data_IF_423964130610
#
_entry.id   IF_423964130610
#
_cell.length_a   1.000
_cell.length_b   1.000
_cell.length_c   1.000
_cell.angle_alpha   90.00
_cell.angle_beta   90.00
_cell.angle_gamma   90.00
#
_symmetry.space_group_name_H-M   'P 1'
#
loop_
_entity.id
_entity.type
_entity.pdbx_description
1 polymer ?
#
# COMPACT_ATOMS: atom_id res chain seq x y z
N UNK A 1 14.29 26.57 -29.11
CA UNK A 1 14.21 24.80 -28.46
C UNK A 1 13.27 24.27 -28.22
N UNK A 2 13.15 23.00 -29.80
CA UNK A 2 12.13 22.38 -29.81
C UNK A 2 12.69 20.94 -29.44
N UNK A 3 13.47 20.71 -28.27
CA UNK A 3 13.73 19.09 -27.88
C UNK A 3 13.56 18.58 -26.98
N UNK A 4 13.14 19.45 -26.22
CA UNK A 4 12.43 19.23 -24.60
C UNK A 4 11.19 18.31 -24.80
N UNK A 5 10.42 18.23 -24.90
CA UNK A 5 9.31 17.16 -24.80
C UNK A 5 8.94 16.08 -25.17
N UNK A 6 9.55 15.54 -26.52
CA UNK A 6 10.29 14.87 -27.19
C UNK A 6 11.16 13.74 -26.34
N UNK A 7 12.05 14.47 -25.72
CA UNK A 7 12.81 13.17 -24.61
C UNK A 7 12.20 12.84 -23.54
N UNK A 8 10.95 13.40 -23.03
CA UNK A 8 10.19 12.71 -21.35
C UNK A 8 9.60 12.04 -22.41
N UNK A 9 9.05 11.69 -23.23
CA UNK A 9 8.19 10.59 -23.96
C UNK A 9 8.72 10.01 -24.32
N UNK A 10 10.01 9.89 -24.22
CA UNK A 10 11.22 8.34 -24.75
C UNK A 10 11.53 7.77 -23.35
N UNK A 11 12.10 8.79 -22.28
CA UNK A 11 12.50 8.62 -21.04
C UNK A 11 11.54 7.76 -20.28
N UNK A 12 9.61 7.98 -20.23
CA UNK A 12 9.13 7.24 -19.20
C UNK A 12 9.33 5.89 -19.32
N UNK A 13 9.24 5.14 -20.74
CA UNK A 13 9.32 3.68 -20.86
C UNK A 13 10.65 3.01 -20.54
N UNK A 14 11.81 4.02 -20.61
CA UNK A 14 12.99 3.65 -20.33
C UNK A 14 13.23 3.92 -18.85
N UNK A 15 12.22 4.29 -18.07
CA UNK A 15 12.71 4.45 -16.81
C UNK A 15 11.54 3.06 -16.40
N UNK A 16 10.37 3.14 -16.55
CA UNK A 16 9.92 1.65 -16.37
C UNK A 16 10.89 0.29 -16.28
N UNK A 17 11.51 0.76 -17.51
CA UNK A 17 12.54 -0.82 -18.16
C UNK A 17 13.98 -0.78 -17.07
N UNK A 18 13.89 0.30 -16.28
CA UNK A 18 15.29 0.09 -15.21
C UNK A 18 14.52 -0.09 -13.91
N UNK A 19 13.18 0.22 -13.60
CA UNK A 19 12.79 -0.24 -12.53
C UNK A 19 12.33 -1.52 -12.10
N UNK A 20 12.00 -1.94 -13.81
CA UNK A 20 11.84 -3.61 -13.62
C UNK A 20 13.22 -4.10 -13.61
N UNK A 21 14.01 -3.74 -14.23
CA UNK A 21 15.55 -4.45 -14.22
C UNK A 21 16.02 -4.25 -12.87
N UNK A 22 15.84 -3.46 -11.45
CA UNK A 22 16.44 -2.52 -10.62
C UNK A 22 15.75 -3.79 -9.59
N UNK A 23 14.33 -4.10 -9.93
CA UNK A 23 13.39 -4.92 -8.53
C UNK A 23 13.82 -6.23 -8.94
N UNK A 24 14.04 -6.50 -10.13
CA UNK A 24 14.21 -8.14 -10.44
C UNK A 24 15.17 -8.95 -9.83
N UNK A 25 14.71 -10.02 -8.75
CA UNK A 25 15.38 -10.73 -7.84
C UNK A 25 15.46 -9.83 -6.08
N UNK A 26 15.01 -8.98 -6.12
CA UNK A 26 14.96 -8.05 -4.94
C UNK A 26 12.96 -8.37 -4.56
N UNK A 27 13.06 -9.37 -3.41
CA UNK A 27 11.84 -9.56 -2.73
C UNK A 27 11.64 -8.39 -1.95
N UNK A 28 10.66 -7.76 -1.46
CA UNK A 28 10.35 -6.68 -0.89
C UNK A 28 11.08 -5.75 -0.71
N UNK A 29 11.41 -5.09 -2.13
CA UNK A 29 12.38 -3.77 -2.49
C UNK A 29 11.85 -2.93 -3.07
N UNK A 30 10.88 -3.23 -3.73
CA UNK A 30 10.02 -2.38 -4.95
C UNK A 30 10.24 -1.06 -4.08
N UNK A 31 9.48 -0.64 -3.23
CA UNK A 31 9.39 0.66 -2.49
C UNK A 31 10.91 1.40 -2.58
N UNK A 32 11.62 1.00 -1.59
CA UNK A 32 13.05 0.83 -1.83
C UNK A 32 13.57 1.74 -3.04
N UNK A 33 13.75 0.75 -3.92
CA UNK A 33 14.27 0.96 -5.57
C UNK A 33 13.34 1.91 -6.00
N UNK A 34 12.36 2.13 -5.73
CA UNK A 34 11.50 2.97 -6.83
C UNK A 34 12.05 4.59 -5.98
N UNK A 35 11.98 4.48 -4.83
CA UNK A 35 12.52 5.99 -4.01
C UNK A 35 14.18 5.86 -3.95
N UNK A 36 14.53 5.10 -4.33
CA UNK A 36 16.62 5.59 -5.05
C UNK A 36 16.22 6.25 -6.26
N UNK A 37 15.55 5.25 -7.05
CA UNK A 37 16.12 5.92 -8.85
C UNK A 37 15.45 7.39 -8.56
N UNK A 38 13.73 7.25 -8.17
CA UNK A 38 13.24 9.14 -7.78
C UNK A 38 13.97 9.93 -7.36
N UNK A 39 14.49 9.85 -5.79
CA UNK A 39 16.07 10.85 -5.51
C UNK A 39 16.85 10.86 -6.09
N UNK A 40 17.11 10.05 -6.92
CA UNK A 40 18.33 10.43 -8.11
C UNK A 40 18.12 11.41 -9.20
N UNK A 41 17.08 11.21 -9.36
CA UNK A 41 16.14 12.00 -10.66
C UNK A 41 16.13 13.31 -9.87
N UNK A 42 15.87 13.63 -8.94
CA UNK A 42 15.42 14.48 -7.93
C UNK A 42 16.47 15.18 -7.64
N UNK A 43 17.96 14.72 -7.73
CA UNK A 43 19.01 14.99 -7.02
C UNK A 43 19.05 14.97 -5.53
N UNK A 44 18.55 14.20 -4.34
CA UNK A 44 18.09 13.81 -3.17
C UNK A 44 18.86 12.96 -3.08
N UNK A 45 19.26 13.21 -1.15
CA UNK A 45 19.72 12.01 -1.15
C UNK A 45 18.78 11.03 0.05
N UNK A 46 19.14 9.75 0.19
CA UNK A 46 18.45 8.70 0.49
C UNK A 46 19.29 8.06 1.72
N UNK A 47 18.18 7.65 2.26
CA UNK A 47 18.89 6.74 3.77
C UNK A 47 17.71 5.47 4.02
N UNK A 48 18.93 4.14 4.15
CA UNK A 48 18.16 3.31 3.89
C UNK A 48 18.40 2.63 5.54
N UNK A 49 17.65 2.50 6.46
CA UNK A 49 17.27 2.11 8.05
C UNK A 49 16.77 0.43 8.18
N UNK A 50 17.64 -0.04 8.70
CA UNK A 50 17.08 -1.72 9.04
C UNK A 50 18.26 -2.33 9.42
N UNK A 51 17.83 -3.51 9.81
CA UNK A 51 19.06 -4.90 9.74
C UNK A 51 20.40 -5.14 9.46
N UNK A 52 21.32 -5.48 9.31
CA UNK A 52 22.37 -5.85 8.44
C UNK A 52 21.80 -7.07 7.82
N UNK A 53 22.42 -7.46 6.90
CA UNK A 53 21.96 -8.44 5.61
C UNK A 53 20.78 -7.93 4.75
N UNK A 54 19.98 -6.96 4.72
CA UNK A 54 19.27 -6.53 4.23
C UNK A 54 18.98 -5.95 2.53
N UNK A 55 19.98 -6.19 2.10
CA UNK A 55 20.65 -5.99 0.88
C UNK A 55 20.60 -4.17 0.40
N UNK A 56 20.66 -3.52 1.53
CA UNK A 56 20.96 -2.27 1.50
C UNK A 56 22.05 -1.62 0.46
N UNK A 57 23.14 -2.91 0.42
CA UNK A 57 24.48 -1.99 -0.47
C UNK A 57 24.44 -3.00 -1.85
N UNK A 58 23.36 -3.62 -2.03
CA UNK A 58 23.23 -4.10 -2.95
C UNK A 58 22.07 -3.34 -4.04
N UNK A 59 20.91 -2.78 -3.26
CA UNK A 59 20.25 -1.34 -3.97
C UNK A 59 21.37 -0.08 -4.30
N UNK A 60 22.09 0.23 -3.48
CA UNK A 60 22.96 1.61 -3.95
C UNK A 60 24.09 0.96 -5.49
N UNK A 61 24.63 -0.43 -5.49
CA UNK A 61 25.00 -0.43 -6.77
C UNK A 61 24.40 -0.40 -8.02
N UNK A 62 23.07 -1.09 -7.50
CA UNK A 62 22.23 -1.25 -8.70
C UNK A 62 21.48 -0.15 -9.23
N UNK A 63 21.48 0.65 -8.25
CA UNK A 63 20.98 2.30 -8.53
C UNK A 63 22.02 2.73 -9.39
N UNK A 64 23.52 2.69 -9.73
CA UNK A 64 24.84 3.37 -10.44
C UNK A 64 24.28 2.94 -11.15
N UNK A 65 24.38 1.34 -11.48
CA UNK A 65 24.31 1.09 -12.94
C UNK A 65 23.19 1.36 -13.76
N UNK A 66 22.29 2.03 -13.20
CA UNK A 66 20.92 3.33 -13.86
C UNK A 66 21.72 4.68 -14.55
N UNK A 67 22.49 4.74 -14.37
CA UNK A 67 23.07 6.29 -14.40
C UNK A 67 24.44 6.09 -15.17
N UNK A 68 24.57 6.94 -16.79
CA UNK A 68 25.66 6.66 -17.44
C UNK A 68 26.99 7.74 -17.07
N UNK A 69 28.01 6.56 -16.99
CA UNK A 69 28.92 7.75 -16.64
C UNK A 69 29.56 8.23 -15.02
N UNK A 70 28.36 7.53 -14.13
CA UNK A 70 28.82 8.10 -12.64
C UNK A 70 29.69 7.31 -12.47
N UNK A 71 30.32 7.52 -12.08
CA UNK A 71 31.13 6.69 -10.75
C UNK A 71 30.42 6.23 -9.56
N UNK A 72 31.27 5.45 -9.27
CA UNK A 72 30.45 4.61 -7.68
C UNK A 72 31.54 4.51 -6.85
N UNK A 73 31.13 5.45 -5.85
CA UNK A 73 31.75 5.13 -4.32
C UNK A 73 31.17 4.42 -3.27
N UNK A 74 31.64 3.55 -2.62
CA UNK A 74 31.18 2.93 -1.21
C UNK A 74 32.35 2.52 -0.66
N UNK A 75 31.53 2.84 1.17
CA UNK A 75 32.44 2.65 2.39
C UNK A 75 31.80 2.60 3.18
N UNK A 76 32.02 1.49 4.06
CA UNK A 76 32.11 1.25 5.70
C UNK A 76 32.19 2.41 6.28
N UNK A 77 31.38 2.86 7.15
CA UNK A 77 32.08 3.95 8.22
C UNK A 77 32.17 3.47 9.50
N UNK A 78 33.16 4.06 9.91
CA UNK A 78 33.13 3.43 11.92
C UNK A 78 33.88 4.88 12.70
N UNK A 79 33.97 4.53 13.72
CA UNK A 79 34.68 5.53 14.57
C UNK A 79 35.98 6.14 14.95
N UNK A 80 36.68 5.25 13.67
CA UNK A 80 37.92 5.14 13.09
C UNK A 80 38.17 5.65 12.17
N UNK A 81 37.09 5.86 11.23
CA UNK A 81 37.43 6.20 9.76
C UNK A 81 37.89 7.34 9.42
N UNK A 82 38.70 7.62 8.69
CA UNK A 82 39.96 8.78 8.52
C UNK A 82 39.24 9.65 7.19
N UNK A 83 39.49 11.22 7.14
CA UNK A 83 38.44 11.44 6.20
C UNK A 83 39.74 11.43 4.81
N UNK A 84 41.05 10.75 4.86
CA UNK A 84 41.51 10.12 4.22
C UNK A 84 41.07 9.24 3.19
N UNK A 85 40.25 8.44 3.73
CA UNK A 85 39.48 7.33 3.40
C UNK A 85 37.98 7.73 2.32
N UNK A 86 37.68 8.75 2.77
CA UNK A 86 36.35 9.23 2.30
C UNK A 86 36.73 10.42 0.77
N UNK A 87 37.67 11.11 0.95
CA UNK A 87 38.05 12.41 0.82
C UNK A 87 39.60 12.17 -0.40
N UNK A 88 40.02 10.92 0.16
CA UNK A 88 41.70 10.96 -0.53
C UNK A 88 43.05 11.52 0.29
N UNK A 89 43.71 11.01 -0.08
CA UNK A 89 45.02 11.31 0.84
C UNK A 89 45.73 12.95 0.69
N UNK A 90 46.21 13.26 1.53
CA UNK A 90 47.34 14.84 1.38
C UNK A 90 48.38 14.13 0.29
N UNK A 91 48.09 15.20 -0.51
CA UNK A 91 49.31 15.10 -2.01
C UNK A 91 50.28 15.10 -1.00
N UNK A 92 51.63 14.67 -1.04
CA UNK A 92 52.69 15.14 -0.48
C UNK A 92 53.72 16.07 -1.02
N UNK A 93 53.64 16.08 -2.72
CA UNK A 93 53.82 17.32 -3.33
C UNK A 93 53.07 18.64 -3.01
N UNK A 94 51.96 18.31 -2.88
CA UNK A 94 51.36 20.15 -2.88
C UNK A 94 51.69 20.24 -1.04
N UNK A 95 51.64 19.63 -0.11
CA UNK A 95 52.53 19.73 1.22
C UNK A 95 53.59 20.11 1.24
N UNK A 96 55.09 19.23 0.65
CA UNK A 96 56.49 20.34 0.05
C UNK A 96 55.69 21.33 -0.52
N UNK A 97 54.56 22.35 -0.61
CA UNK A 97 54.75 23.68 -1.09
C UNK A 97 53.93 23.99 -0.16
N UNK A 98 53.97 23.73 1.04
CA UNK A 98 52.74 24.11 2.29
C UNK A 98 51.62 24.55 1.55
N UNK A 99 50.97 23.33 0.78
CA UNK A 99 49.21 23.46 -0.24
C UNK A 99 48.62 22.28 0.91
N UNK A 100 47.79 22.74 1.62
CA UNK A 100 46.63 20.88 1.98
C UNK A 100 46.12 20.90 1.05
N UNK A 101 46.14 19.93 0.01
CA UNK A 101 45.78 19.66 -1.36
C UNK A 101 45.56 17.89 -1.15
N UNK A 102 44.44 17.64 -1.56
CA UNK A 102 43.70 16.21 -1.47
C UNK A 102 43.98 15.66 -2.47
N UNK A 103 44.14 14.11 -2.57
CA UNK A 103 44.32 13.20 -4.12
C UNK A 103 42.89 12.71 -4.18
N UNK A 104 42.02 13.53 -4.68
CA UNK A 104 40.47 13.67 -4.77
C UNK A 104 39.86 12.00 -6.22
N UNK A 105 41.18 11.67 -6.71
CA UNK A 105 40.70 10.81 -8.16
C UNK A 105 40.16 9.49 -7.48
N UNK A 106 39.04 9.00 -7.97
CA UNK A 106 38.39 7.84 -7.11
C UNK A 106 37.64 7.98 -5.62
N UNK A 107 38.10 8.85 -5.36
CA UNK A 107 37.20 9.37 -3.70
C UNK A 107 35.83 10.17 -3.92
N UNK A 108 35.17 10.31 -2.93
CA UNK A 108 33.49 10.58 -2.80
C UNK A 108 33.61 11.87 -3.69
N UNK A 109 34.58 12.55 -3.60
CA UNK A 109 34.41 14.34 -4.41
C UNK A 109 34.02 13.75 -5.68
N UNK A 110 34.48 12.97 -6.46
CA UNK A 110 34.87 12.46 -7.90
C UNK A 110 33.96 11.69 -7.89
N UNK A 111 32.55 11.42 -7.02
CA UNK A 111 31.84 9.83 -7.67
C UNK A 111 30.42 10.59 -7.41
N UNK A 112 29.99 10.03 -8.73
CA UNK A 112 28.49 10.75 -9.33
C UNK A 112 27.34 9.39 -8.08
N UNK A 113 27.58 8.80 -8.12
CA UNK A 113 26.47 7.71 -6.89
C UNK A 113 27.56 7.30 -5.80
N UNK A 114 27.01 7.41 -4.82
CA UNK A 114 28.08 7.25 -3.62
C UNK A 114 27.40 6.02 -2.18
N UNK A 115 27.39 5.14 -1.73
CA UNK A 115 26.94 4.41 -0.96
C UNK A 115 27.74 4.59 0.24
N UNK A 116 27.02 5.35 1.82
CA UNK A 116 28.10 5.16 2.72
C UNK A 116 27.25 4.10 3.58
N UNK A 117 28.08 3.07 4.34
CA UNK A 117 27.57 2.47 5.26
C UNK A 117 27.71 3.02 6.92
N UNK A 118 26.86 2.32 7.60
CA UNK A 118 26.96 2.91 9.01
C UNK A 118 27.23 4.58 9.07
N UNK A 119 26.16 5.58 8.61
CA UNK A 119 26.75 6.85 8.26
C UNK A 119 26.78 7.62 9.60
N UNK A 120 26.13 7.22 10.65
CA UNK A 120 26.16 7.87 12.19
C UNK A 120 27.32 7.69 12.94
N UNK A 121 27.97 6.83 12.37
CA UNK A 121 29.24 5.92 13.49
C UNK A 121 30.76 7.12 12.78
N UNK A 122 30.53 7.82 11.68
CA UNK A 122 31.75 8.51 11.64
C UNK A 122 32.13 9.78 12.30
N UNK A 123 33.09 10.05 12.53
CA UNK A 123 33.92 11.30 13.57
C UNK A 123 33.22 12.89 12.77
N UNK A 124 33.17 13.89 13.35
CA UNK A 124 32.85 15.02 13.18
C UNK A 124 33.36 16.00 11.64
N UNK A 125 34.67 15.69 11.96
CA UNK A 125 35.37 15.98 10.97
C UNK A 125 34.61 16.01 9.45
N UNK A 126 34.43 14.03 9.43
CA UNK A 126 33.90 13.82 7.96
C UNK A 126 32.08 14.19 8.06
N UNK A 127 31.51 14.41 8.93
CA UNK A 127 30.34 14.83 8.81
C UNK A 127 30.12 16.29 8.40
N UNK A 128 31.05 17.28 8.67
CA UNK A 128 31.40 18.33 8.55
C UNK A 128 30.94 18.70 7.29
N UNK A 129 32.53 18.03 6.43
CA UNK A 129 32.54 17.71 5.09
C UNK A 129 31.45 16.94 4.17
N UNK A 130 30.75 16.30 4.88
CA UNK A 130 29.39 15.82 4.37
C UNK A 130 28.64 16.88 3.85
N UNK A 131 28.12 17.22 5.02
CA UNK A 131 27.36 18.20 5.20
C UNK A 131 27.37 19.54 3.65
N UNK A 132 28.64 19.84 3.66
CA UNK A 132 29.19 21.22 2.64
C UNK A 132 28.53 19.98 1.21
N UNK A 133 29.51 19.03 0.97
CA UNK A 133 29.35 18.48 0.07
C UNK A 133 27.74 18.22 -0.42
N UNK A 134 27.09 17.73 0.64
CA UNK A 134 25.92 17.79 0.21
C UNK A 134 24.70 18.05 -0.23
N UNK A 135 24.91 19.57 0.99
CA UNK A 135 23.80 21.17 0.43
C UNK A 135 24.51 21.55 -0.79
N UNK A 136 25.96 21.81 -0.74
CA UNK A 136 26.12 22.69 -1.86
C UNK A 136 27.10 21.90 -3.22
N UNK A 137 26.85 21.20 -3.54
CA UNK A 137 27.78 20.37 -4.22
C UNK A 137 28.76 20.61 -4.85
N UNK A 138 29.68 20.69 -3.29
CA UNK A 138 31.27 21.43 -3.59
C UNK A 138 32.00 20.90 -2.32
N UNK A 139 33.02 20.38 -3.03
CA UNK A 139 34.10 20.32 -2.25
C UNK A 139 35.67 20.80 -1.72
N UNK A 140 35.33 21.19 -0.52
CA UNK A 140 36.67 22.23 -0.34
C UNK A 140 37.97 21.75 -0.15
N UNK A 141 39.01 21.67 -0.96
CA UNK A 141 40.35 21.18 -1.09
C UNK A 141 41.28 21.95 -0.73
N UNK A 142 41.45 21.92 0.30
CA UNK A 142 42.95 23.31 0.74
C UNK A 142 42.18 24.03 0.51
N UNK A 143 42.79 25.54 -0.15
CA UNK A 143 42.70 26.95 -0.44
C UNK A 143 41.04 26.88 -1.89
N UNK A 144 40.99 25.82 -2.23
CA UNK A 144 40.21 25.66 -3.89
C UNK A 144 39.27 25.28 -3.08
N UNK A 145 37.85 25.21 -3.90
CA UNK A 145 36.71 25.17 -3.76
C UNK A 145 36.17 24.18 -5.07
N UNK A 146 35.27 22.82 -5.43
CA UNK A 146 35.59 22.14 -6.01
C UNK A 146 33.94 21.83 -6.39
N UNK A 147 33.17 21.60 -7.61
CA UNK A 147 32.18 21.27 -7.88
C UNK A 147 32.05 19.53 -7.63
N UNK A 148 30.95 18.63 -7.06
CA UNK A 148 31.30 17.54 -7.38
C UNK A 148 30.28 17.14 -8.01
N UNK A 149 30.26 15.65 -8.89
CA UNK A 149 29.35 15.58 -10.13
C UNK A 149 28.34 14.91 -9.57
N UNK A 150 28.46 14.45 -7.57
CA UNK A 150 27.44 13.75 -7.56
C UNK A 150 26.08 14.13 -7.49
N UNK A 151 25.41 13.01 -8.05
CA UNK A 151 23.99 12.90 -8.83
C UNK A 151 23.02 12.66 -7.41
N UNK A 152 22.90 11.26 -6.34
CA UNK A 152 22.73 10.90 -4.96
C UNK A 152 23.83 9.97 -4.49
N UNK A 153 23.47 10.67 -2.81
CA UNK A 153 24.46 9.70 -1.91
C UNK A 153 22.99 8.96 -1.35
N UNK A 154 23.34 7.45 -1.25
CA UNK A 154 22.78 6.65 -0.38
C UNK A 154 23.55 6.28 0.86
N UNK A 155 22.68 6.40 1.84
CA UNK A 155 23.20 5.83 3.44
C UNK A 155 22.29 5.08 3.81
N UNK A 156 23.15 4.22 4.72
CA UNK A 156 22.78 2.96 5.37
C UNK A 156 22.89 3.07 7.08
N UNK A 157 22.04 2.61 7.55
CA UNK A 157 22.48 2.77 8.89
C UNK A 157 21.45 1.55 9.67
N UNK A 158 21.87 1.04 10.47
CA UNK A 158 20.98 -0.11 11.55
C UNK A 158 20.16 0.61 12.38
N UNK A 159 20.56 1.88 12.54
CA UNK A 159 19.99 2.62 13.76
C UNK A 159 19.72 4.13 13.26
N UNK A 160 19.09 4.89 14.21
CA UNK A 160 18.29 6.18 13.83
C UNK A 160 19.49 7.04 14.88
N UNK A 161 19.94 7.98 14.04
CA UNK A 161 20.97 8.98 15.16
C UNK A 161 20.09 9.64 16.58
N UNK A 162 20.20 8.80 17.32
CA UNK A 162 19.73 9.18 18.86
C UNK A 162 20.54 10.93 19.37
N UNK A 163 21.65 11.14 18.53
CA UNK A 163 22.32 12.39 19.43
C UNK A 163 21.80 13.70 18.12
N UNK A 164 21.72 14.89 19.20
CA UNK A 164 21.44 16.66 18.44
C UNK A 164 22.11 16.82 17.48
N UNK A 165 23.36 16.15 17.87
CA UNK A 165 24.75 16.70 16.57
C UNK A 165 24.95 16.21 15.33
N UNK A 166 23.75 15.22 14.98
CA UNK A 166 23.11 14.29 13.98
C UNK A 166 22.28 14.31 13.87
N UNK A 167 21.36 15.33 13.79
CA UNK A 167 19.93 16.08 13.60
C UNK A 167 20.28 16.63 12.15
N UNK A 168 21.68 17.71 12.29
CA UNK A 168 21.36 18.30 10.67
C UNK A 168 22.08 17.02 9.86
N UNK A 169 22.56 16.51 10.16
CA UNK A 169 23.24 15.57 9.08
C UNK A 169 22.29 14.38 8.71
N UNK A 170 21.62 14.20 9.36
CA UNK A 170 19.99 12.93 9.17
C UNK A 170 19.20 13.68 8.34
N UNK A 171 18.98 15.20 8.79
CA UNK A 171 18.14 15.83 8.07
C UNK A 171 18.23 16.18 5.98
N UNK A 172 19.83 16.10 5.89
CA UNK A 172 20.27 16.00 4.60
C UNK A 172 19.57 14.83 3.62
N UNK A 173 19.30 13.45 3.99
CA UNK A 173 18.53 12.53 3.81
C UNK A 173 17.20 12.91 3.83
N UNK A 174 16.56 13.63 2.39
CA UNK A 174 15.54 13.70 2.07
C UNK A 174 14.44 12.63 2.21
N UNK A 175 14.61 11.62 1.85
CA UNK A 175 13.85 10.01 1.95
C UNK A 175 14.48 9.12 2.85
N UNK A 176 14.02 9.02 4.03
CA UNK A 176 14.39 8.15 5.00
C UNK A 176 13.46 6.24 4.59
N UNK A 177 13.88 5.11 4.41
CA UNK A 177 13.47 4.37 3.92
C UNK A 177 13.36 3.37 4.41
N UNK A 178 12.54 2.58 5.48
CA UNK A 178 12.57 1.38 6.27
C UNK A 178 13.11 0.11 5.13
N UNK A 179 13.92 -0.66 5.60
CA UNK A 179 13.92 -1.60 4.90
C UNK A 179 14.38 -3.28 5.96
N UNK A 180 13.12 -4.27 5.59
CA UNK A 180 12.92 -4.80 6.62
C UNK A 180 13.18 -6.05 6.42
N UNK A 181 13.48 -7.29 7.51
CA UNK A 181 13.99 -8.45 6.48
C UNK A 181 12.74 -9.13 5.68
N UNK A 182 13.06 -9.53 4.77
CA UNK A 182 12.08 -10.53 4.30
C UNK A 182 10.91 -10.93 5.18
N UNK A 183 9.63 -10.91 4.58
CA UNK A 183 8.25 -11.60 5.48
C UNK A 183 8.42 -12.99 5.07
N UNK A 184 7.54 -13.48 5.92
CA UNK A 184 7.22 -15.15 6.11
C UNK A 184 6.56 -15.52 4.81
N UNK A 185 5.80 -14.65 3.86
CA UNK A 185 5.10 -15.27 2.72
C UNK A 185 6.28 -14.67 1.50
N UNK A 186 7.21 -14.41 1.65
CA UNK A 186 8.00 -14.26 0.52
C UNK A 186 9.21 -15.39 1.07
N UNK A 187 9.52 -15.62 2.17
CA UNK A 187 10.65 -16.85 2.61
C UNK A 187 10.96 -17.72 1.49
N UNK A 188 9.93 -18.41 1.06
CA UNK A 188 10.04 -19.46 -0.04
C UNK A 188 10.75 -19.45 -0.90
N UNK A 189 10.28 -17.71 -1.69
CA UNK A 189 10.55 -17.21 -2.81
C UNK A 189 12.66 -16.92 -2.19
N UNK A 190 12.79 -16.65 -1.15
CA UNK A 190 13.40 -16.25 -1.01
C UNK A 190 14.90 -17.00 -0.83
N UNK A 191 14.34 -18.31 -0.66
CA UNK A 191 15.57 -19.85 -0.52
C UNK A 191 15.29 -19.96 -1.74
N UNK A 192 14.74 -20.03 -2.62
CA UNK A 192 14.55 -20.26 -3.84
C UNK A 192 15.20 -19.43 -4.67
N UNK A 193 15.92 -18.41 -4.54
CA UNK A 193 16.53 -17.28 -5.17
C UNK A 193 17.72 -17.90 -5.32
N UNK A 194 17.86 -17.83 -6.79
CA UNK A 194 18.73 -18.13 -7.72
C UNK A 194 19.96 -17.10 -8.21
N UNK A 195 20.84 -17.60 -7.99
CA UNK A 195 21.96 -16.17 -8.50
C UNK A 195 21.67 -15.84 -9.95
N UNK A 196 20.32 -15.29 -9.74
CA UNK A 196 19.76 -14.94 -11.23
C UNK A 196 20.86 -13.42 -11.94
N UNK A 197 20.40 -13.54 -13.59
CA UNK A 197 21.71 -13.51 -14.21
C UNK A 197 20.89 -11.59 -13.96
N UNK A 198 21.79 -10.70 -13.52
CA UNK A 198 21.24 -9.41 -13.49
C UNK A 198 20.29 -8.85 -14.64
N UNK A 199 19.35 -8.92 -14.71
CA UNK A 199 18.44 -7.98 -15.63
C UNK A 199 19.18 -7.38 -16.46
N UNK A 200 19.26 -7.37 -17.83
CA UNK A 200 19.50 -5.94 -19.09
C UNK A 200 19.24 -4.87 -18.23
N UNK A 201 20.14 -4.08 -18.29
CA UNK A 201 19.66 -2.57 -17.94
C UNK A 201 19.34 -1.84 -19.21
N UNK A 202 18.42 -1.09 -19.26
CA UNK A 202 18.23 -0.12 -20.57
C UNK A 202 18.88 0.72 -20.98
N UNK A 203 18.86 1.29 -21.93
CA UNK A 203 20.04 2.56 -22.09
C UNK A 203 20.15 3.68 -20.46
N UNK A 204 21.24 4.25 -19.94
CA UNK A 204 21.76 4.62 -18.99
C UNK A 204 21.07 6.23 -19.06
N UNK A 205 20.53 6.40 -17.56
CA UNK A 205 19.95 8.08 -17.72
C UNK A 205 21.23 8.82 -17.77
N UNK A 206 20.84 9.35 -18.80
CA UNK A 206 22.40 10.45 -19.05
C UNK A 206 21.95 11.97 -18.41
N UNK A 207 23.21 13.02 -18.05
CA UNK A 207 23.03 14.12 -17.76
C UNK A 207 21.90 15.25 -18.47
N UNK A 208 21.89 14.76 -20.09
CA UNK A 208 20.48 15.48 -20.54
C UNK A 208 19.40 14.98 -20.03
N UNK A 209 18.82 13.64 -19.87
CA UNK A 209 17.94 13.46 -19.30
C UNK A 209 17.11 13.74 -17.81
N UNK A 210 18.20 14.27 -16.82
CA UNK A 210 17.96 14.78 -15.70
C UNK A 210 17.93 15.83 -15.67
N UNK A 211 18.57 16.76 -16.93
CA UNK A 211 18.58 17.98 -17.03
C UNK A 211 16.88 18.37 -17.50
N UNK A 212 16.34 17.71 -18.20
CA UNK A 212 15.16 17.31 -19.42
C UNK A 212 13.85 17.37 -17.73
N UNK A 213 14.45 16.00 -16.82
CA UNK A 213 13.88 16.23 -15.75
C UNK A 213 13.08 17.64 -14.74
N UNK A 214 14.32 17.91 -14.67
CA UNK A 214 14.59 19.21 -13.50
C UNK A 214 13.53 20.61 -14.51
N UNK A 215 14.17 20.48 -15.69
CA UNK A 215 12.91 21.44 -16.15
C UNK A 215 11.71 21.07 -16.16
N UNK A 216 11.05 20.33 -16.52
CA UNK A 216 9.66 19.96 -16.81
C UNK A 216 9.11 19.79 -15.54
N UNK A 217 9.96 19.47 -14.18
CA UNK A 217 9.48 19.52 -12.73
C UNK A 217 9.06 21.20 -12.30
N UNK A 218 9.60 22.08 -12.72
CA UNK A 218 9.69 23.73 -12.53
C UNK A 218 7.80 23.94 -13.10
N UNK A 219 7.13 23.15 -14.15
CA UNK A 219 6.00 23.14 -14.81
C UNK A 219 5.00 22.25 -13.95
N UNK A 220 5.40 21.64 -13.62
CA UNK A 220 4.33 21.26 -12.46
C UNK A 220 3.68 21.87 -11.54
N UNK A 221 2.51 22.31 -11.71
CA UNK A 221 1.86 22.99 -10.72
C UNK A 221 1.32 22.31 -9.62
N UNK A 222 0.98 22.45 -8.44
CA UNK A 222 -0.01 22.34 -7.59
C UNK A 222 -1.43 22.17 -7.60
N UNK A 223 -1.53 21.22 -7.37
CA UNK A 223 -3.37 21.16 -7.52
C UNK A 223 -4.28 21.22 -6.30
N UNK A 224 -5.26 21.60 -6.58
CA UNK A 224 -6.54 21.85 -5.14
C UNK A 224 -6.54 20.73 -4.30
N UNK A 225 -6.55 19.57 -4.91
CA UNK A 225 -6.36 18.57 -4.12
C UNK A 225 -4.90 17.75 -3.33
N UNK A 226 -4.26 18.29 -4.04
CA UNK A 226 -2.77 18.37 -3.26
C UNK A 226 -2.37 19.20 -2.39
N UNK A 227 -3.05 20.40 -2.71
CA UNK A 227 -2.82 21.96 -1.56
C UNK A 227 -3.66 21.37 -0.35
N UNK A 228 -4.86 20.99 -0.49
CA UNK A 228 -5.84 20.59 0.85
C UNK A 228 -5.13 19.40 1.53
N UNK A 229 -4.78 18.42 1.09
CA UNK A 229 -3.76 17.25 1.15
C UNK A 229 -2.87 17.49 2.07
N UNK A 230 -1.69 18.13 1.29
CA UNK A 230 -0.55 18.87 2.13
C UNK A 230 -0.91 19.69 2.81
N UNK A 231 -2.39 20.43 3.41
CA UNK A 231 -2.60 21.04 4.92
C UNK A 231 -3.29 20.24 5.66
N UNK A 232 -3.81 18.91 5.57
CA UNK A 232 -4.07 18.02 6.28
C UNK A 232 -3.31 17.56 6.67
N UNK A 233 -1.91 16.91 5.95
CA UNK A 233 -1.22 16.45 6.35
C UNK A 233 -0.07 17.25 7.51
N UNK A 234 -0.21 19.09 7.25
CA UNK A 234 0.80 19.35 7.92
C UNK A 234 0.11 19.59 9.58
N UNK A 235 -1.37 19.42 9.37
CA UNK A 235 -2.16 19.34 10.72
C UNK A 235 -1.86 17.49 11.23
N UNK A 236 -1.63 16.72 10.40
CA UNK A 236 -1.15 15.45 11.38
C UNK A 236 -0.02 15.15 11.37
N UNK A 237 0.53 15.87 10.98
CA UNK A 237 2.47 16.13 12.04
C UNK A 237 2.51 16.94 12.61
N UNK A 238 1.65 17.38 12.96
CA UNK A 238 1.50 18.47 13.97
C UNK A 238 0.67 17.62 15.84
N UNK A 239 -0.31 16.95 15.14
CA UNK A 239 -0.94 16.10 16.38
C UNK A 239 0.07 14.89 16.31
N UNK A 240 0.94 14.24 15.87
CA UNK A 240 1.83 13.09 15.79
C UNK A 240 3.10 13.94 16.66
N UNK A 241 3.21 15.37 17.24
CA UNK A 241 4.18 16.16 17.73
C UNK A 241 5.48 16.05 16.95
N UNK A 242 5.31 15.47 15.49
CA UNK A 242 7.06 15.53 14.50
C UNK A 242 7.60 17.01 14.19
N UNK A 243 8.68 16.97 14.44
CA UNK A 243 8.88 18.79 13.71
C UNK A 243 9.60 18.60 12.32
N UNK A 244 8.92 19.22 11.56
CA UNK A 244 9.48 19.65 9.46
C UNK A 244 9.29 20.65 9.60
N UNK A 245 10.73 21.09 9.17
CA UNK A 245 11.00 22.47 8.85
C UNK A 245 10.02 22.38 7.21
N UNK A 246 10.57 24.09 7.24
CA UNK A 246 9.83 24.40 5.96
C UNK A 246 10.72 24.09 4.55
N UNK A 247 12.04 24.10 4.73
CA UNK A 247 12.65 22.97 3.64
C UNK A 247 12.38 21.74 3.43
N UNK A 248 12.02 21.34 4.34
CA UNK A 248 11.81 19.45 3.98
C UNK A 248 10.24 19.38 2.99
N UNK A 249 9.16 20.49 3.34
CA UNK A 249 8.45 20.62 2.75
C UNK A 249 8.14 21.03 1.69
N UNK A 250 9.07 21.90 1.30
CA UNK A 250 9.27 22.36 -0.25
C UNK A 250 10.07 21.35 -0.69
N UNK A 251 11.00 20.14 -0.10
CA UNK A 251 11.69 19.30 -1.03
C UNK A 251 10.68 18.35 -1.36
N UNK A 252 9.59 17.86 -0.59
CA UNK A 252 8.79 16.98 -0.68
C UNK A 252 7.76 17.47 -1.77
N UNK A 253 7.59 18.35 -2.09
CA UNK A 253 6.82 18.62 -3.23
C UNK A 253 7.72 18.91 -3.79
N UNK A 254 8.50 19.53 -4.24
CA UNK A 254 9.95 18.99 -5.43
C UNK A 254 9.72 17.60 -5.79
N UNK A 255 10.15 16.81 -4.69
CA UNK A 255 9.87 15.43 -5.17
C UNK A 255 8.41 14.86 -5.63
N UNK A 256 7.75 15.02 -5.45
CA UNK A 256 5.94 15.00 -6.06
C UNK A 256 6.08 15.57 -7.49
N UNK A 257 6.62 17.00 -7.45
CA UNK A 257 6.96 17.31 -9.00
C UNK A 257 7.90 16.24 -9.62
N UNK A 258 9.22 16.10 -9.46
CA UNK A 258 9.93 15.15 -10.29
C UNK A 258 9.18 14.02 -10.71
N UNK A 259 7.90 13.23 -9.62
CA UNK A 259 7.28 12.04 -10.16
C UNK A 259 6.31 11.86 -11.07
N UNK A 260 5.53 13.85 -10.88
CA UNK A 260 4.62 13.78 -11.58
C UNK A 260 4.94 14.12 -13.28
N UNK A 261 6.40 14.77 -13.34
CA UNK A 261 7.07 15.25 -14.59
C UNK A 261 7.43 13.95 -15.89
N UNK A 262 7.91 13.06 -14.59
CA UNK A 262 8.36 11.76 -15.78
C UNK A 262 7.67 11.25 -15.55
N UNK A 263 6.05 11.57 -15.06
CA UNK A 263 4.77 10.43 -15.68
C UNK A 263 4.02 11.53 -16.76
N UNK A 264 4.38 12.52 -17.39
CA UNK A 264 3.64 13.19 -18.34
C UNK A 264 2.32 13.98 -17.59
N UNK A 265 2.66 13.99 -15.85
CA UNK A 265 1.35 14.97 -15.58
C UNK A 265 2.04 16.17 -15.53
N UNK A 266 0.80 17.43 -15.97
CA UNK A 266 1.02 18.52 -15.59
C UNK A 266 1.14 19.33 -13.99
N UNK A 267 -0.18 18.45 -13.15
CA UNK A 267 -0.61 18.80 -11.81
C UNK A 267 -0.46 17.61 -10.44
N UNK A 268 -0.09 18.26 -9.41
CA UNK A 268 0.13 17.07 -8.52
C UNK A 268 -1.46 17.19 -7.72
N UNK A 269 -1.84 15.54 -7.65
CA UNK A 269 -2.94 15.44 -7.17
C UNK A 269 -2.78 14.80 -5.42
N UNK A 270 -3.87 14.39 -4.91
CA UNK A 270 -3.40 13.52 -3.55
C UNK A 270 -2.60 12.16 -3.29
N UNK A 271 -3.04 11.75 -4.17
CA UNK A 271 -2.27 9.90 -4.42
C UNK A 271 -0.49 10.57 -4.23
N UNK A 272 0.00 11.80 -4.95
CA UNK A 272 1.20 12.08 -5.12
C UNK A 272 2.09 11.51 -3.67
N UNK A 273 1.11 12.24 -2.31
CA UNK A 273 1.52 12.50 -1.18
C UNK A 273 1.69 11.03 -0.15
N UNK A 274 1.85 9.65 -1.18
CA UNK A 274 2.26 8.82 -1.19
C UNK A 274 3.59 8.45 -0.48
N UNK A 275 4.64 9.80 -1.31
CA UNK A 275 6.11 9.54 -1.13
C UNK A 275 6.24 10.42 0.74
N UNK A 276 4.63 11.24 1.11
CA UNK A 276 5.29 11.67 2.69
C UNK A 276 5.77 10.93 3.97
N UNK A 277 5.14 9.82 4.21
CA UNK A 277 5.56 9.23 5.35
C UNK A 277 7.19 8.96 5.00
N UNK A 278 7.98 8.17 4.33
CA UNK A 278 9.06 8.69 3.91
C UNK A 278 9.99 9.74 3.66
N UNK A 279 9.23 10.59 3.80
CA UNK A 279 9.50 12.13 3.66
C UNK A 279 9.47 13.14 5.17
N UNK A 280 8.87 13.13 6.21
CA UNK A 280 8.43 13.61 7.49
C UNK A 280 8.43 12.59 8.14
N UNK A 281 8.59 10.93 8.21
CA UNK A 281 8.83 10.84 9.33
C UNK A 281 9.68 10.26 9.66
N UNK A 282 10.26 10.07 10.79
CA UNK A 282 11.37 10.20 11.73
C UNK A 282 11.42 9.24 12.66
N UNK A 283 10.55 8.04 12.48
CA UNK A 283 10.43 6.65 13.57
C UNK A 283 10.17 6.21 13.04
N UNK A 284 9.87 4.32 13.07
CA UNK A 284 8.79 3.70 12.33
C UNK A 284 7.90 3.69 12.65
N UNK A 285 6.88 4.04 13.92
CA UNK A 285 5.93 4.41 14.59
C UNK A 285 5.40 5.30 13.55
N UNK A 286 5.81 6.68 13.41
CA UNK A 286 5.68 7.82 12.98
C UNK A 286 5.29 7.35 11.43
N UNK A 287 6.31 6.50 11.13
CA UNK A 287 6.25 6.46 9.24
C UNK A 287 5.10 5.41 9.22
N UNK A 288 4.24 4.46 10.25
CA UNK A 288 3.65 3.82 9.88
C UNK A 288 2.38 4.39 10.15
N UNK A 289 2.20 5.36 10.91
CA UNK A 289 0.66 6.02 11.11
C UNK A 289 0.60 7.17 10.06
N UNK A 290 1.63 7.41 9.88
CA UNK A 290 1.48 8.63 8.12
C UNK A 290 1.10 7.68 7.40
N UNK A 291 1.79 6.56 6.97
CA UNK A 291 1.08 5.62 5.73
C UNK A 291 -0.48 5.09 6.29
N UNK A 292 -0.85 5.01 7.43
CA UNK A 292 -2.21 4.64 7.89
C UNK A 292 -2.95 5.78 7.72
N UNK A 293 -2.68 6.91 8.13
CA UNK A 293 -3.47 8.19 7.66
C UNK A 293 -3.70 8.54 6.18
N UNK A 294 -2.27 8.30 5.34
CA UNK A 294 -2.56 8.25 3.74
C UNK A 294 -3.61 7.75 3.17
N UNK A 295 -3.14 6.07 3.50
CA UNK A 295 -4.55 5.21 3.54
C UNK A 295 -6.29 5.34 3.98
N UNK A 296 -6.00 5.82 5.39
CA UNK A 296 -7.78 6.02 5.86
C UNK A 296 -7.99 7.42 5.27
N UNK A 297 -7.43 8.70 5.28
CA UNK A 297 -7.73 9.84 5.44
C UNK A 297 -7.92 10.96 4.03
N UNK A 298 -7.07 10.27 3.37
CA UNK A 298 -6.70 10.75 1.96
C UNK A 298 -7.32 9.75 0.57
N UNK A 299 -6.82 8.22 0.89
CA UNK A 299 -7.63 7.54 -0.42
C UNK A 299 -9.11 6.32 0.39
N UNK A 300 -9.06 6.73 1.52
CA UNK A 300 -9.71 6.00 1.95
C UNK A 300 -10.45 4.38 1.21
N UNK A 301 -8.66 4.10 1.43
CA UNK A 301 -8.04 2.30 1.20
C UNK A 301 -8.20 1.75 2.05
N UNK A 302 -9.46 1.62 3.09
CA UNK A 302 -9.64 0.76 4.37
C UNK A 302 -10.46 -0.48 3.86
N UNK A 303 -10.57 -2.04 4.33
CA UNK A 303 -11.86 -2.44 4.34
C UNK A 303 -12.53 -2.11 4.94
N UNK A 304 -13.97 -1.93 4.70
CA UNK A 304 -14.72 -0.81 5.39
C UNK A 304 -15.41 -2.22 6.51
N UNK A 305 -15.90 -2.71 8.09
CA UNK A 305 -16.54 -3.29 8.52
C UNK A 305 -18.03 -3.01 8.36
N UNK A 306 -19.00 -3.84 8.34
CA UNK A 306 -20.41 -3.67 7.31
C UNK A 306 -21.33 -4.10 8.68
N UNK A 307 -21.19 -4.08 10.13
CA UNK A 307 -22.03 -4.67 11.43
C UNK A 307 -23.40 -4.07 11.05
N UNK A 308 -24.07 -3.39 10.26
CA UNK A 308 -25.26 -3.20 10.53
C UNK A 308 -26.09 -3.80 9.28
N UNK A 309 -25.04 -4.41 8.39
CA UNK A 309 -25.47 -5.45 7.25
C UNK A 309 -25.40 -7.29 7.87
N UNK A 310 -24.35 -7.17 8.79
CA UNK A 310 -24.32 -8.31 9.33
C UNK A 310 -25.54 -8.67 10.40
N UNK A 311 -25.86 -7.43 11.20
CA UNK A 311 -27.15 -7.82 12.06
C UNK A 311 -28.09 -8.43 11.34
N UNK A 312 -29.05 -7.10 10.34
CA UNK A 312 -29.37 -7.44 9.28
C UNK A 312 -29.88 -8.73 8.75
N UNK A 313 -28.93 -9.45 8.15
CA UNK A 313 -29.28 -10.39 7.42
C UNK A 313 -28.87 -11.53 8.54
N UNK A 314 -28.31 -11.73 9.59
CA UNK A 314 -28.51 -12.32 10.60
C UNK A 314 -30.07 -12.73 11.36
N UNK A 315 -30.30 -11.50 11.52
CA UNK A 315 -32.17 -11.49 11.88
C UNK A 315 -32.96 -11.51 11.32
N UNK A 316 -32.82 -11.26 9.57
CA UNK A 316 -33.94 -12.45 9.02
C UNK A 316 -33.60 -13.80 8.63
N UNK A 317 -31.94 -14.06 8.73
CA UNK A 317 -32.16 -15.20 8.77
C UNK A 317 -32.96 -16.47 9.90
N UNK A 318 -32.37 -15.48 11.36
CA UNK A 318 -33.10 -16.37 12.57
C UNK A 318 -34.54 -15.84 12.52
N UNK A 319 -35.26 -14.67 11.94
CA UNK A 319 -36.84 -14.67 11.71
C UNK A 319 -37.12 -15.73 10.96
N UNK A 320 -36.53 -16.27 9.88
CA UNK A 320 -36.91 -17.30 8.98
C UNK A 320 -37.21 -18.65 9.32
N UNK A 321 -36.18 -18.87 10.51
CA UNK A 321 -35.74 -20.15 10.94
C UNK A 321 -36.92 -20.24 11.80
N UNK A 322 -37.23 -19.39 12.59
CA UNK A 322 -38.51 -19.36 13.49
C UNK A 322 -39.98 -19.55 12.56
N UNK A 323 -39.72 -18.89 11.79
CA UNK A 323 -41.28 -19.53 10.84
C UNK A 323 -40.89 -20.57 10.35
N UNK A 324 -40.34 -20.87 9.64
CA UNK A 324 -40.08 -22.09 9.73
C UNK A 324 -39.95 -23.35 10.65
N UNK A 325 -39.96 -23.28 11.50
CA UNK A 325 -39.95 -24.10 12.52
C UNK A 325 -41.55 -24.02 13.85
N UNK A 326 -42.02 -23.46 13.21
CA UNK A 326 -43.57 -22.94 13.82
C UNK A 326 -44.66 -23.97 13.33
N UNK A 327 -45.14 -24.79 14.22
CA UNK A 327 -46.67 -25.55 13.98
C UNK A 327 -47.51 -25.14 13.32
N UNK A 328 -48.32 -25.87 12.59
CA UNK A 328 -49.80 -25.74 12.23
C UNK A 328 -50.37 -24.76 13.36
N UNK A 329 -51.15 -24.06 13.25
CA UNK A 329 -51.87 -23.20 14.01
C UNK A 329 -52.78 -24.82 14.61
N UNK A 330 -53.39 -24.91 15.87
CA UNK A 330 -54.15 -25.46 17.04
C UNK A 330 -55.32 -25.36 16.53
N UNK A 331 -55.73 -25.77 15.41
CA UNK A 331 -57.30 -25.74 14.82
C UNK A 331 -57.33 -26.90 13.74
N UNK A 332 -57.48 -27.84 14.23
CA UNK A 332 -57.99 -29.83 13.80
C UNK A 332 -56.66 -30.61 13.30
N UNK A 333 -56.73 -32.05 14.07
CA UNK A 333 -55.71 -32.78 13.62
C UNK A 333 -54.75 -32.75 13.74
N UNK A 334 -53.93 -31.91 14.60
CA UNK A 334 -52.41 -31.73 14.84
C UNK A 334 -51.81 -32.92 15.25
N UNK A 335 -52.75 -33.62 16.93
CA UNK A 335 -52.50 -34.80 17.35
C UNK A 335 -52.40 -35.93 16.23
N UNK A 336 -53.38 -36.35 15.30
CA UNK A 336 -53.26 -37.56 14.56
C UNK A 336 -52.28 -37.59 13.55
N UNK A 337 -51.90 -36.27 13.19
CA UNK A 337 -50.57 -36.34 12.31
C UNK A 337 -49.13 -36.44 13.03
N UNK A 338 -49.09 -35.54 14.14
CA UNK A 338 -47.80 -36.00 15.33
C UNK A 338 -47.60 -37.68 15.23
N UNK A 339 -48.77 -37.94 16.09
CA UNK A 339 -49.09 -39.41 15.94
C UNK A 339 -48.19 -40.63 14.70
N UNK A 340 -48.56 -40.37 13.46
CA UNK A 340 -48.32 -40.82 11.88
C UNK A 340 -46.92 -40.42 11.71
N UNK A 341 -46.60 -39.64 12.47
CA UNK A 341 -44.68 -38.82 11.83
C UNK A 341 -44.04 -39.48 13.08
N UNK A 342 -44.08 -40.18 13.76
CA UNK A 342 -43.62 -40.49 15.47
C UNK A 342 -43.51 -42.37 14.75
N UNK A 343 -44.29 -42.13 14.17
CA UNK A 343 -44.90 -44.35 13.75
C UNK A 343 -43.79 -44.27 12.42
N UNK A 344 -44.25 -43.39 11.79
CA UNK A 344 -43.36 -43.29 10.40
C UNK A 344 -41.61 -43.58 10.44
N UNK A 345 -41.66 -42.79 11.56
CA UNK A 345 -39.60 -42.44 11.88
C UNK A 345 -39.23 -43.68 12.94
N UNK A 346 -39.81 -44.68 13.53
CA UNK A 346 -40.04 -45.42 14.45
C UNK A 346 -39.83 -46.88 13.05
N UNK A 347 -40.88 -47.38 12.57
CA UNK A 347 -41.07 -47.88 11.56
C UNK A 347 -39.43 -48.04 10.48
N UNK A 348 -38.85 -46.37 10.17
CA UNK A 348 -38.04 -46.10 9.45
C UNK A 348 -36.38 -46.49 10.25
N UNK A 349 -35.99 -46.71 11.21
CA UNK A 349 -35.14 -47.24 11.66
C UNK A 349 -35.04 -48.88 11.76
N UNK A 350 -35.66 -49.60 11.34
CA UNK A 350 -35.67 -51.04 11.92
C UNK A 350 -35.49 -51.78 10.26
N UNK A 351 -35.56 -51.04 9.25
CA UNK A 351 -35.66 -51.53 8.12
C UNK A 351 -33.95 -51.16 6.79
N UNK A 352 -33.07 -51.27 7.12
CA UNK A 352 -31.88 -51.04 6.30
C UNK A 352 -32.08 -51.78 4.88
N UNK A 353 -32.66 -51.63 4.12
CA UNK A 353 -33.07 -52.01 2.51
C UNK A 353 -33.44 -51.20 1.52
N UNK A 354 -32.74 -51.07 0.71
CA UNK A 354 -32.00 -49.67 -0.39
C UNK A 354 -33.51 -49.63 -1.49
N UNK A 355 -34.76 -50.60 -1.22
CA UNK A 355 -36.01 -50.47 -2.24
C UNK A 355 -36.94 -49.93 -1.37
N UNK A 356 -37.02 -49.91 -0.57
CA UNK A 356 -38.49 -49.59 0.80
C UNK A 356 -37.88 -48.02 1.24
N UNK A 357 -37.17 -47.33 1.30
CA UNK A 357 -37.10 -45.52 1.64
C UNK A 357 -37.15 -45.03 0.94
N UNK A 358 -37.65 -44.76 0.02
CA UNK A 358 -38.55 -43.81 -1.37
C UNK A 358 -39.84 -43.80 -1.03
N UNK A 359 -40.54 -44.87 -0.59
CA UNK A 359 -42.16 -44.09 -0.50
C UNK A 359 -42.32 -43.94 0.97
N UNK A 360 -41.70 -44.68 1.73
CA UNK A 360 -41.44 -43.41 3.43
C UNK A 360 -41.54 -42.35 3.22
N UNK A 361 -39.82 -41.67 2.46
CA UNK A 361 -39.14 -40.64 2.65
C UNK A 361 -40.65 -40.04 1.77
N UNK A 362 -41.26 -39.93 1.17
CA UNK A 362 -42.53 -39.30 0.72
C UNK A 362 -43.33 -38.54 1.16
N UNK A 363 -43.98 -40.49 2.09
CA UNK A 363 -44.73 -39.91 3.05
C UNK A 363 -44.41 -39.12 4.40
N UNK A 364 -43.35 -39.59 4.59
CA UNK A 364 -42.71 -38.47 6.21
C UNK A 364 -42.66 -36.80 5.51
N UNK A 365 -41.94 -36.95 4.24
CA UNK A 365 -42.10 -35.40 3.50
C UNK A 365 -43.28 -34.74 3.63
N UNK A 366 -44.60 -35.73 3.29
CA UNK A 366 -45.81 -34.93 3.10
C UNK A 366 -46.57 -34.64 4.39
N UNK A 367 -45.79 -35.91 5.64
CA UNK A 367 -46.66 -35.28 6.37
C UNK A 367 -46.02 -34.34 7.41
N UNK A 368 -44.61 -34.27 7.27
CA UNK A 368 -43.77 -32.90 7.61
C UNK A 368 -44.47 -31.21 6.80
N UNK A 369 -45.06 -31.64 5.39
CA UNK A 369 -45.44 -30.76 4.66
C UNK A 369 -46.58 -30.09 5.69
N UNK A 370 -47.51 -30.75 5.56
CA UNK A 370 -48.85 -30.71 6.49
C UNK A 370 -48.99 -30.27 7.46
N UNK A 371 -47.76 -30.47 8.81
CA UNK A 371 -47.42 -29.80 10.29
C UNK A 371 -46.91 -28.36 9.75
N UNK A 372 -46.54 -28.12 9.13
CA UNK A 372 -45.52 -26.75 8.55
C UNK A 372 -46.70 -25.37 8.97
N UNK A 373 -46.39 -24.34 9.28
CA UNK A 373 -48.10 -23.12 9.63
C UNK A 373 -47.68 -22.66 8.19
N UNK A 374 -48.89 -22.87 7.64
CA UNK A 374 -49.47 -21.57 6.42
C UNK A 374 -49.59 -20.16 6.40
N UNK A 375 -48.66 -19.37 6.07
CA UNK A 375 -48.83 -17.92 6.22
C UNK A 375 -49.96 -17.35 5.04
N UNK A 376 -50.62 -16.36 4.92
CA UNK A 376 -51.26 -15.61 4.26
C UNK A 376 -50.48 -14.54 2.98
N UNK A 377 -50.69 -14.69 2.21
CA UNK A 377 -49.97 -13.67 0.68
C UNK A 377 -49.44 -12.51 0.91
N UNK A 378 -50.08 -12.26 2.16
CA UNK A 378 -49.90 -10.48 2.21
C UNK A 378 -48.48 -10.03 3.44
N UNK A 379 -48.59 -11.59 4.01
CA UNK A 379 -47.50 -11.94 5.03
C UNK A 379 -46.27 -12.02 4.75
N UNK A 380 -46.40 -13.32 3.35
CA UNK A 380 -45.05 -13.71 2.69
C UNK A 380 -44.40 -11.87 1.48
N UNK A 381 -45.25 -11.50 1.05
CA UNK A 381 -44.97 -10.43 0.76
C UNK A 381 -44.72 -9.38 1.20
N UNK A 382 -44.74 -9.28 2.54
CA UNK A 382 -44.03 -8.04 3.36
C UNK A 382 -42.84 -8.92 3.81
N UNK A 383 -42.74 -9.77 3.99
CA UNK A 383 -41.23 -10.32 4.42
C UNK A 383 -40.72 -10.18 3.56
N UNK A 384 -41.11 -10.28 2.02
CA UNK A 384 -39.85 -10.32 0.51
C UNK A 384 -39.81 -8.67 0.33
N UNK A 385 -40.95 -7.81 0.66
CA UNK A 385 -40.33 -6.32 0.36
C UNK A 385 -39.74 -5.97 1.85
N UNK A 386 -39.28 -6.51 3.41
CA UNK A 386 -38.33 -5.75 3.69
C UNK A 386 -36.92 -6.29 3.60
N UNK A 387 -37.03 -7.78 3.14
CA UNK A 387 -35.48 -8.03 2.77
C UNK A 387 -34.99 -7.37 1.43
N UNK A 388 -36.01 -7.48 0.35
CA UNK A 388 -35.80 -6.10 -0.55
C UNK A 388 -35.20 -4.98 -0.28
N UNK A 389 -35.63 -4.49 0.39
CA UNK A 389 -35.59 -3.09 1.14
C UNK A 389 -33.99 -3.10 1.53
N UNK A 390 -33.35 -4.55 2.64
CA UNK A 390 -31.88 -4.45 2.74
C UNK A 390 -31.26 -4.48 2.03
N UNK A 391 -31.55 -5.48 1.04
CA UNK A 391 -30.86 -5.93 -0.20
C UNK A 391 -30.31 -4.57 -1.34
N UNK A 392 -31.59 -3.55 -1.56
CA UNK A 392 -31.25 -2.56 -2.33
C UNK A 392 -30.24 -2.13 -2.04
N UNK A 393 -30.60 -1.52 -0.25
CA UNK A 393 -29.83 -0.63 0.62
C UNK A 393 -27.77 -1.34 0.37
N UNK A 394 -27.84 -2.54 0.14
CA UNK A 394 -26.78 -3.42 0.32
C UNK A 394 -25.81 -2.96 -0.97
N UNK A 395 -26.68 -3.63 -1.86
CA UNK A 395 -26.24 -2.98 -3.86
C UNK A 395 -26.01 -1.54 -3.77
N UNK A 396 -26.37 -0.64 -3.19
CA UNK A 396 -26.11 0.51 -3.52
C UNK A 396 -25.06 0.87 -2.76
N UNK A 397 -24.57 -0.10 -1.13
CA UNK A 397 -23.23 -0.06 -0.92
C UNK A 397 -22.65 -0.20 -1.75
N UNK A 398 -22.88 -1.60 -2.35
CA UNK A 398 -21.62 -2.14 -3.16
C UNK A 398 -21.30 -1.49 -4.64
N UNK A 399 -22.75 -0.40 -5.14
CA UNK A 399 -22.13 0.42 -6.12
C UNK A 399 -21.26 1.49 -5.79
N UNK A 400 -21.36 1.80 -4.40
CA UNK A 400 -20.42 2.98 -4.10
C UNK A 400 -19.18 2.62 -3.79
N UNK A 401 -18.70 1.48 -3.46
CA UNK A 401 -17.78 1.03 -3.00
C UNK A 401 -16.75 0.47 -4.04
N UNK A 402 -17.54 0.18 -4.85
CA UNK A 402 -17.03 -0.40 -6.65
C UNK A 402 -16.48 0.98 -7.67
N UNK A 403 -17.34 2.04 -7.26
CA UNK A 403 -17.15 3.44 -7.93
C UNK A 403 -15.86 3.60 -6.86
N UNK A 404 -15.43 3.59 -6.12
CA UNK A 404 -14.49 4.22 -5.24
C UNK A 404 -13.16 3.03 -5.62
N UNK A 405 -13.34 1.83 -6.08
CA UNK A 405 -12.44 1.17 -6.46
C UNK A 405 -11.89 1.18 -7.67
N UNK A 406 -12.94 1.66 -8.53
CA UNK A 406 -12.80 1.90 -9.85
C UNK A 406 -11.79 3.32 -10.42
N UNK A 407 -11.97 4.27 -9.83
CA UNK A 407 -11.62 5.63 -9.46
C UNK A 407 -9.87 5.64 -9.00
N UNK A 408 -10.14 4.80 -7.86
CA UNK A 408 -8.71 4.39 -7.24
C UNK A 408 -7.78 3.51 -8.43
N UNK A 409 -8.41 2.43 -9.06
CA UNK A 409 -7.77 1.81 -9.71
C UNK A 409 -7.33 3.07 -11.17
N UNK A 410 -8.12 2.98 -11.49
CA UNK A 410 -7.54 4.22 -13.07
C UNK A 410 -6.48 5.38 -12.56
N UNK A 411 -6.43 5.84 -10.97
CA UNK A 411 -5.75 6.92 -10.56
C UNK A 411 -4.38 6.16 -10.74
N UNK A 412 -4.16 5.02 -10.13
CA UNK A 412 -3.01 4.33 -9.99
C UNK A 412 -2.22 3.39 -10.82
N UNK A 413 -3.12 3.30 -12.15
CA UNK A 413 -2.63 2.39 -13.28
C UNK A 413 -1.40 3.37 -14.15
N UNK A 414 -1.56 4.75 -14.04
CA UNK A 414 -0.84 5.55 -14.34
C UNK A 414 0.12 6.30 -13.60
N UNK A 415 0.37 5.35 -12.95
CA UNK A 415 1.78 5.86 -11.58
C UNK A 415 2.48 4.94 -12.26
N UNK A 416 3.79 5.51 -12.04
CA UNK A 416 5.43 4.80 -12.50
C UNK A 416 6.02 4.61 -11.31
N UNK A 417 6.05 5.34 -10.14
CA UNK A 417 6.47 5.80 -9.04
C UNK A 417 6.29 4.74 -7.82
N UNK A 418 4.75 4.78 -8.08
CA UNK A 418 3.29 4.04 -6.85
C UNK A 418 4.38 2.63 -7.09
N UNK A 419 4.67 2.18 -5.63
CA UNK A 419 5.30 0.73 -5.68
C UNK A 419 3.94 -0.10 -5.93
N UNK A 420 4.06 -1.41 -6.89
CA UNK A 420 2.89 -2.39 -6.97
C UNK A 420 2.00 -2.98 -5.82
N UNK A 421 2.81 -3.39 -4.69
CA UNK A 421 2.23 -4.00 -3.44
C UNK A 421 1.54 -3.06 -2.41
N UNK A 422 1.96 -1.44 -2.39
CA UNK A 422 1.51 -0.61 -1.72
C UNK A 422 -0.06 -0.32 -2.42
N UNK A 423 0.19 -0.05 -4.01
CA UNK A 423 -1.43 -0.17 -4.70
C UNK A 423 -2.29 -1.28 -4.87
N UNK A 424 -1.63 -2.41 -4.61
CA UNK A 424 -2.35 -3.73 -4.42
C UNK A 424 -2.95 -3.76 -2.98
N UNK A 425 -1.99 -3.40 -1.96
CA UNK A 425 -2.96 -3.42 -0.38
C UNK A 425 -3.90 -2.17 -0.76
N UNK A 426 -4.00 -1.36 -1.35
CA UNK A 426 -4.83 -0.28 -1.34
C UNK A 426 -6.05 -0.44 -2.16
N UNK A 427 -5.69 -1.18 -3.48
CA UNK A 427 -7.17 -1.44 -3.91
C UNK A 427 -7.92 -2.93 -3.33
N UNK A 428 -6.91 -3.87 -2.73
CA UNK A 428 -7.19 -5.24 -2.21
C UNK A 428 -8.31 -5.12 -0.64
N UNK A 429 -8.02 -3.69 -0.02
CA UNK A 429 -9.16 -3.38 0.60
C UNK A 429 -10.35 -2.96 0.69
N UNK A 430 -10.33 -2.51 -0.74
CA UNK A 430 -11.81 -2.73 -1.44
C UNK A 430 -12.45 -3.73 -1.68
N UNK A 431 -11.72 -4.33 -2.67
CA UNK A 431 -11.86 -5.91 -2.63
C UNK A 431 -12.44 -6.77 -1.62
N UNK A 432 -11.50 -6.55 -0.56
CA UNK A 432 -12.29 -7.16 0.48
C UNK A 432 -13.64 -6.87 0.87
N UNK A 433 -13.59 -5.24 1.16
CA UNK A 433 -15.47 -5.18 1.60
C UNK A 433 -16.38 -5.16 0.10
N UNK A 434 -15.86 -5.60 -0.89
CA UNK A 434 -16.75 -5.63 -1.84
C UNK A 434 -16.88 -7.70 -1.61
N UNK A 435 -16.17 -8.24 -1.31
CA UNK A 435 -16.48 -9.69 -1.43
C UNK A 435 -17.21 -10.07 0.00
N UNK A 436 -17.08 -9.00 0.57
CA UNK A 436 -18.08 -8.88 2.25
C UNK A 436 -19.28 -8.97 1.93
N UNK A 437 -19.55 -7.38 0.82
CA UNK A 437 -20.83 -7.33 0.61
C UNK A 437 -21.36 -8.31 0.01
N UNK A 438 -20.87 -8.76 -1.72
CA UNK A 438 -21.24 -10.32 -1.99
C UNK A 438 -21.54 -11.26 -1.03
N UNK A 439 -20.88 -11.54 -0.34
CA UNK A 439 -21.30 -12.75 0.59
C UNK A 439 -22.98 -12.01 1.29
N UNK A 440 -22.80 -11.09 1.80
CA UNK A 440 -24.08 -10.83 2.38
C UNK A 440 -25.50 -10.86 1.55
N UNK A 441 -25.25 -9.99 0.60
CA UNK A 441 -26.28 -9.87 -0.57
C UNK A 441 -26.77 -11.76 -1.02
N UNK A 442 -25.85 -12.46 -1.57
CA UNK A 442 -26.30 -14.55 -1.58
C UNK A 442 -26.80 -14.25 -0.42
N UNK A 443 -26.18 -14.06 1.23
CA UNK A 443 -27.30 -14.60 2.05
C UNK A 443 -28.66 -14.45 2.24
N UNK A 444 -28.55 -12.35 2.10
CA UNK A 444 -30.21 -11.86 1.38
C UNK A 444 -30.96 -12.68 0.58
N UNK A 445 -30.55 -13.10 -0.42
CA UNK A 445 -31.12 -14.19 -1.98
C UNK A 445 -31.37 -15.03 -1.40
N UNK A 446 -30.38 -16.06 -0.10
CA UNK A 446 -30.92 -17.55 -0.14
C UNK A 446 -32.31 -16.92 0.93
N UNK A 447 -32.40 -16.12 1.86
CA UNK A 447 -33.37 -15.70 3.23
C UNK A 447 -34.37 -15.35 2.26
N UNK A 448 -34.37 -14.38 1.66
CA UNK A 448 -35.02 -14.11 0.27
C UNK A 448 -36.59 -15.34 -0.35
N UNK A 449 -35.63 -16.53 -0.72
CA UNK A 449 -36.21 -17.52 -1.04
C UNK A 449 -36.82 -18.64 -0.30
N UNK A 450 -36.08 -18.58 0.70
CA UNK A 450 -36.63 -19.28 2.41
C UNK A 450 -37.95 -18.85 2.46
N UNK A 451 -38.03 -17.41 2.40
CA UNK A 451 -39.69 -16.77 2.90
C UNK A 451 -39.91 -17.00 1.55
N UNK A 452 -40.35 -16.84 0.60
CA UNK A 452 -40.92 -17.18 -0.99
C UNK A 452 -41.12 -18.42 -0.91
N UNK A 453 -40.74 -19.49 -0.38
CA UNK A 453 -41.15 -20.93 0.43
C UNK A 453 -42.23 -21.59 1.01
N UNK A 454 -42.64 -20.45 1.46
CA UNK A 454 -43.38 -20.61 3.10
C UNK A 454 -44.71 -20.84 2.28
N UNK A 455 -45.57 -22.01 2.59
CA UNK A 455 -46.67 -22.57 2.28
C UNK A 455 -47.79 -21.39 2.90
N UNK A 456 -48.44 -21.13 1.40
CA UNK A 456 -49.40 -19.91 1.35
C UNK A 456 -50.73 -20.39 1.56
N UNK A 457 -51.70 -20.07 2.45
CA UNK A 457 -53.09 -20.22 2.15
C UNK A 457 -53.10 -18.64 1.92
N UNK A 458 -54.59 -18.86 1.04
CA UNK A 458 -55.10 -17.31 0.67
C UNK A 458 -56.41 -17.32 1.44
N UNK A 459 -57.08 -18.02 1.97
CA UNK A 459 -58.41 -17.67 3.23
C UNK A 459 -58.06 -17.06 4.74
N UNK A 460 -56.03 -16.77 4.69
CA UNK A 460 -55.84 -16.67 6.45
C UNK A 460 -56.07 -15.07 6.07
N UNK A 461 -56.27 -14.32 7.42
CA UNK A 461 -56.60 -13.03 6.95
C UNK A 461 -55.01 -12.08 6.36
N UNK A 462 -55.69 -11.25 5.83
CA UNK A 462 -54.19 -10.21 5.61
C UNK A 462 -53.76 -9.27 6.38
N UNK A 463 -52.94 -10.17 7.64
CA UNK A 463 -52.12 -9.53 8.57
C UNK A 463 -50.91 -9.29 7.94
N UNK A 464 -50.20 -7.66 8.29
CA UNK A 464 -49.02 -7.54 7.84
C UNK A 464 -48.15 -7.97 9.40
N UNK A 465 -47.02 -8.74 8.85
CA UNK A 465 -46.02 -8.56 10.27
C UNK A 465 -45.22 -8.20 10.47
N UNK A 466 -45.27 -7.66 12.20
CA UNK A 466 -44.29 -6.75 12.73
C UNK A 466 -42.71 -6.67 11.66
N UNK A 467 -41.76 -5.36 11.26
CA UNK A 467 -41.06 -5.44 10.87
C UNK A 467 -39.64 -6.33 11.65
N UNK A 468 -38.74 -7.11 11.32
CA UNK A 468 -37.98 -7.98 11.71
C UNK A 468 -36.99 -6.59 12.39
N UNK A 469 -36.95 -7.32 13.36
CA UNK A 469 -35.96 -6.16 14.71
C UNK A 469 -34.63 -6.52 14.32
N UNK A 470 -33.90 -5.25 14.03
CA UNK A 470 -32.71 -5.31 13.55
C UNK A 470 -32.24 -4.40 14.67
N UNK A 471 -31.13 -5.46 15.46
CA UNK A 471 -30.48 -5.11 16.69
C UNK A 471 -29.23 -3.86 15.95
N UNK A 472 -29.39 -2.87 16.73
CA UNK A 472 -28.38 -1.32 16.41
C UNK A 472 -26.84 -1.53 17.04
#
# INVERSE_FOLDING_TARGET
MPGTPHLLDTLRPRLQAHLQALEHGLLERETATRLLLLAALAGEHVLLIGPPGTAKSALARRLHRAFGGARYFERLLTRFSTPEELFGPLSLKALEDDRYERLIDGYLPTAGIAFLDEVFKANSAILNALLTLLNEREFDNGAGRLPTPLISLVGASNERPGDESLQAFHDRFLLRVPVAPVGDAAFAALLQLDNATPAALPDPITPDDRAAVRAAQATVTLGDEALAALTALRAEVARLGLAVSDRRWRQLVALMRCAAATEGRATLDALDLWLAPCVVGDSDDSLAALAAWVSHSLLQAEAQPLPWLDHAVTAFEKQLEIEQRLPAQEGGSADDDAGKLALARSLGAQDGGEAGGGMQRIVSATLEARQRRHFSPVHVAARLAQVDAVAARADAARATVQAAHDALAAQVAHRLWLPPGLAAGWLGAHQQTLATLAGFIARLAATRAGFASHPVDDRLPAQVPPPVALAA
#
